data_IF_365446831456
#
_entry.id   IF_365446831456
#
_cell.length_a   1.000
_cell.length_b   1.000
_cell.length_c   1.000
_cell.angle_alpha   90.00
_cell.angle_beta   90.00
_cell.angle_gamma   90.00
#
_symmetry.space_group_name_H-M   'P 1'
#
loop_
_entity.id
_entity.type
_entity.pdbx_description
1 polymer ?
#
# COMPACT_ATOMS: atom_id res chain seq x y z
N UNK A 1 -3.61 18.96 -22.92
CA UNK A 1 -3.14 19.75 -21.77
C UNK A 1 -3.50 18.73 -20.67
N UNK A 2 -2.17 19.20 -19.41
CA UNK A 2 -2.63 18.36 -18.10
C UNK A 2 -3.82 19.26 -17.30
N UNK A 3 -4.90 18.22 -17.46
CA UNK A 3 -6.02 18.72 -16.48
C UNK A 3 -5.56 18.80 -15.01
N UNK A 4 -4.23 17.93 -14.74
CA UNK A 4 -4.04 18.05 -13.17
C UNK A 4 -3.65 19.35 -12.62
N UNK A 5 -2.93 20.02 -13.91
CA UNK A 5 -2.31 21.33 -14.00
C UNK A 5 -3.29 22.59 -13.09
N UNK A 6 -4.51 22.38 -13.54
CA UNK A 6 -5.50 23.14 -13.33
C UNK A 6 -6.60 23.06 -12.43
N UNK A 7 -6.13 21.78 -11.49
CA UNK A 7 -7.32 21.96 -10.43
C UNK A 7 -6.61 22.24 -9.52
N UNK A 8 -7.38 22.98 -8.16
CA UNK A 8 -6.68 23.27 -7.03
C UNK A 8 -6.49 22.02 -6.08
N UNK A 9 -5.77 21.98 -4.73
CA UNK A 9 -5.52 21.41 -4.07
C UNK A 9 -6.99 20.12 -4.00
N UNK A 10 -8.16 20.78 -3.87
CA UNK A 10 -8.74 20.31 -2.82
C UNK A 10 -9.10 19.35 -3.97
N UNK A 11 -9.82 19.86 -5.24
CA UNK A 11 -10.67 19.57 -6.31
C UNK A 11 -9.43 17.98 -6.54
N UNK A 12 -7.55 18.04 -6.94
CA UNK A 12 -7.41 16.87 -6.76
C UNK A 12 -7.67 15.80 -5.74
N UNK A 13 -7.63 16.12 -4.38
CA UNK A 13 -8.07 14.96 -3.44
C UNK A 13 -9.36 14.47 -3.55
N UNK A 14 -9.99 15.21 -3.88
CA UNK A 14 -11.25 14.42 -4.51
C UNK A 14 -11.60 13.67 -5.47
N UNK A 15 -10.66 14.06 -6.80
CA UNK A 15 -10.32 13.49 -7.84
C UNK A 15 -10.21 12.01 -7.83
N UNK A 16 -8.31 12.41 -6.67
CA UNK A 16 -7.64 11.12 -6.27
C UNK A 16 -8.55 9.85 -5.32
N UNK A 17 -9.59 10.04 -4.28
CA UNK A 17 -10.27 9.60 -3.35
C UNK A 17 -11.32 8.70 -4.22
N UNK A 18 -12.02 9.73 -5.83
CA UNK A 18 -13.11 9.39 -6.67
C UNK A 18 -12.82 8.06 -7.30
N UNK A 19 -11.13 7.65 -7.22
CA UNK A 19 -10.38 6.69 -8.28
C UNK A 19 -9.88 5.74 -7.70
N UNK A 20 -10.54 5.89 -5.57
CA UNK A 20 -9.90 4.67 -5.15
C UNK A 20 -8.50 4.95 -4.71
N UNK A 21 -7.63 6.45 -5.07
CA UNK A 21 -6.18 6.55 -4.61
C UNK A 21 -6.31 6.99 -3.33
N UNK A 22 -5.31 6.17 -2.66
CA UNK A 22 -4.95 6.22 -1.33
C UNK A 22 -3.84 7.52 -1.39
N UNK A 23 -4.50 8.47 -0.44
CA UNK A 23 -3.80 9.79 -0.04
C UNK A 23 -2.99 9.93 1.81
N UNK A 24 -1.35 9.80 1.10
CA UNK A 24 -1.09 9.91 2.83
C UNK A 24 0.08 11.22 3.04
N UNK A 25 -0.92 11.93 3.83
CA UNK A 25 -0.02 13.48 4.08
C UNK A 25 0.90 13.39 5.25
N UNK A 26 2.38 13.59 4.98
CA UNK A 26 3.31 13.93 5.63
C UNK A 26 3.33 12.29 6.63
N UNK A 27 3.28 11.42 6.15
CA UNK A 27 3.74 10.09 6.97
C UNK A 27 2.45 9.74 7.87
N UNK A 28 1.56 10.32 7.85
CA UNK A 28 0.20 9.56 9.18
C UNK A 28 -0.14 8.81 8.96
N UNK A 29 0.25 7.52 9.79
CA UNK A 29 -0.25 6.43 9.63
C UNK A 29 -1.69 5.75 9.68
N UNK A 30 -2.24 6.66 10.29
CA UNK A 30 -3.52 6.58 10.08
C UNK A 30 -4.17 6.48 8.75
N UNK A 31 -3.85 7.29 7.86
CA UNK A 31 -4.14 7.62 6.46
C UNK A 31 -3.74 6.11 5.83
N UNK A 32 -2.82 5.05 6.07
CA UNK A 32 -2.78 4.15 5.09
C UNK A 32 -3.60 2.78 6.04
N UNK A 33 -4.44 3.19 7.04
CA UNK A 33 -5.43 2.21 7.63
C UNK A 33 -6.59 1.94 6.51
N UNK A 34 -6.91 2.80 5.91
CA UNK A 34 -8.32 2.64 4.92
C UNK A 34 -8.02 1.49 3.90
N UNK A 35 -6.58 1.64 3.58
CA UNK A 35 -6.24 0.92 2.11
C UNK A 35 -5.43 -0.23 2.90
N UNK A 36 -5.01 -0.68 4.14
CA UNK A 36 -4.54 -1.69 3.89
C UNK A 36 -4.69 -3.23 3.93
N UNK A 37 -5.87 -3.13 3.60
CA UNK A 37 -6.62 -4.35 2.59
C UNK A 37 -6.09 -4.40 1.22
N UNK A 38 -5.97 -3.46 0.19
CA UNK A 38 -5.58 -3.00 -0.75
C UNK A 38 -3.82 -3.81 -0.76
N UNK A 39 -3.21 -3.00 -0.24
CA UNK A 39 -1.81 -3.27 0.29
C UNK A 39 -1.89 -5.02 0.43
N UNK A 40 -2.72 -5.71 1.17
CA UNK A 40 -2.48 -6.85 1.57
C UNK A 40 -2.76 -7.58 0.37
N UNK A 41 -3.33 -7.72 0.00
CA UNK A 41 -4.04 -7.93 -1.34
C UNK A 41 -3.09 -8.32 -2.25
N UNK A 42 -2.65 -6.58 -2.88
CA UNK A 42 -1.53 -6.53 -3.68
C UNK A 42 -0.29 -7.34 -3.70
N UNK A 43 0.04 -7.52 -2.21
CA UNK A 43 1.39 -8.16 -1.57
C UNK A 43 1.03 -9.79 -2.02
N UNK A 44 0.05 -9.95 -1.48
CA UNK A 44 -0.14 -11.77 -1.52
C UNK A 44 -0.46 -11.85 -2.56
N UNK A 45 -1.36 -11.28 -3.58
CA UNK A 45 -0.99 -11.45 -5.24
C UNK A 45 0.13 -12.14 -5.64
N UNK A 46 1.27 -11.37 -5.41
CA UNK A 46 2.57 -11.98 -6.20
C UNK A 46 3.66 -12.77 -5.14
N UNK A 47 3.43 -13.30 -3.93
CA UNK A 47 4.05 -12.98 -3.12
C UNK A 47 4.00 -15.02 -3.21
N UNK A 48 3.71 -15.54 -3.87
CA UNK A 48 4.00 -17.06 -4.07
C UNK A 48 5.12 -16.76 -5.88
N UNK A 49 4.66 -16.11 -6.24
CA UNK A 49 5.11 -15.85 -7.73
C UNK A 49 6.58 -15.42 -7.89
N UNK A 50 6.85 -14.66 -7.08
CA UNK A 50 8.46 -13.68 -6.87
C UNK A 50 9.53 -14.69 -6.37
N UNK A 51 10.76 -14.62 -6.88
CA UNK A 51 12.13 -14.93 -6.13
C UNK A 51 12.60 -14.19 -5.32
N UNK A 52 12.46 -12.92 -5.21
CA UNK A 52 13.46 -11.82 -4.78
C UNK A 52 12.02 -11.31 -3.93
N UNK A 53 11.31 -12.11 -2.70
CA UNK A 53 10.81 -11.53 -1.80
C UNK A 53 11.06 -10.26 -0.87
N UNK A 54 10.18 -9.29 -0.30
CA UNK A 54 10.98 -8.69 0.82
C UNK A 54 10.74 -8.75 1.93
N UNK A 55 9.79 -9.53 2.23
CA UNK A 55 10.11 -10.17 3.54
C UNK A 55 10.38 -11.78 3.41
N UNK A 56 10.89 -12.61 4.42
CA UNK A 56 11.86 -13.44 4.49
C UNK A 56 10.25 -14.49 4.45
N UNK A 57 10.51 -15.69 4.19
CA UNK A 57 9.92 -16.84 4.19
C UNK A 57 9.27 -17.45 6.05
N UNK A 58 8.43 -17.23 6.20
CA UNK A 58 7.98 -17.94 8.05
C UNK A 58 8.60 -19.05 8.01
N UNK A 59 8.99 -19.16 9.47
CA UNK A 59 9.27 -20.41 10.12
C UNK A 59 7.75 -21.10 10.67
N UNK A 60 7.88 -22.24 10.08
CA UNK A 60 6.48 -22.93 11.36
C UNK A 60 6.73 -22.27 12.23
N UNK A 61 7.58 -21.97 13.52
CA UNK A 61 7.48 -21.23 14.55
C UNK A 61 6.56 -19.85 14.39
N UNK A 62 6.87 -18.81 13.72
CA UNK A 62 6.29 -17.30 13.27
C UNK A 62 4.58 -17.87 13.15
N UNK A 63 4.30 -18.72 12.22
CA UNK A 63 3.03 -19.13 11.22
C UNK A 63 1.91 -19.51 12.70
N UNK A 64 3.04 -20.64 13.51
CA UNK A 64 1.66 -20.79 14.80
C UNK A 64 2.01 -19.35 15.58
N UNK A 65 2.54 -18.86 15.67
CA UNK A 65 2.46 -17.00 16.28
C UNK A 65 1.64 -16.72 15.59
N UNK A 66 1.39 -16.22 14.48
CA UNK A 66 0.73 -15.70 13.92
C UNK A 66 -0.99 -15.84 13.79
N UNK A 67 -1.32 -17.68 14.01
CA UNK A 67 -2.21 -17.87 13.91
C UNK A 67 -3.10 -17.71 15.42
N UNK A 68 -2.12 -17.87 16.52
CA UNK A 68 -2.53 -18.40 17.62
C UNK A 68 -3.04 -16.78 17.86
N UNK A 69 -2.24 -15.45 17.68
CA UNK A 69 -2.44 -14.18 18.13
C UNK A 69 -3.94 -13.75 17.49
N UNK A 70 -4.30 -14.87 16.20
CA UNK A 70 -5.58 -14.37 15.38
C UNK A 70 -6.89 -15.14 15.99
N UNK A 71 -6.64 -16.34 16.69
CA UNK A 71 -7.56 -16.68 17.28
C UNK A 71 -7.70 -16.18 18.44
N UNK A 72 -6.87 -15.61 19.08
CA UNK A 72 -6.86 -14.69 20.68
C UNK A 72 -7.53 -13.68 20.16
N UNK A 73 -7.46 -13.33 19.19
CA UNK A 73 -8.33 -11.68 18.73
C UNK A 73 -9.78 -12.41 18.30
N UNK A 74 -9.91 -13.48 18.07
CA UNK A 74 -11.64 -13.93 18.21
C UNK A 74 -11.77 -14.65 16.29
N UNK A 75 -10.68 -15.14 15.67
CA UNK A 75 -10.85 -15.99 14.79
C UNK A 75 -11.48 -17.29 15.19
N UNK A 76 -12.96 -17.59 14.82
CA UNK A 76 -13.49 -18.51 14.84
C UNK A 76 -13.10 -20.34 14.51
N UNK A 77 -12.10 -20.16 13.78
CA UNK A 77 -11.55 -21.36 13.27
C UNK A 77 -10.85 -21.79 14.04
N UNK A 78 -10.51 -23.43 15.00
CA UNK A 78 -10.23 -23.82 15.84
C UNK A 78 -8.51 -24.77 15.48
N UNK A 79 -8.81 -25.36 13.77
CA UNK A 79 -7.69 -26.09 13.37
C UNK A 79 -6.90 -25.30 11.97
N UNK A 80 -5.24 -24.97 12.87
CA UNK A 80 -4.42 -24.53 12.22
C UNK A 80 -4.71 -24.71 10.50
N UNK A 81 -4.60 -23.64 9.50
CA UNK A 81 -4.64 -23.33 8.33
C UNK A 81 -2.96 -23.15 8.19
N UNK A 82 -2.32 -23.12 7.18
CA UNK A 82 -1.01 -22.90 7.15
C UNK A 82 -1.05 -21.77 5.86
N UNK A 83 -1.81 -21.97 5.15
CA UNK A 83 -1.63 -21.14 3.93
C UNK A 83 -2.61 -19.44 4.69
N UNK A 84 -3.64 -19.81 5.23
CA UNK A 84 -3.89 -18.55 6.21
C UNK A 84 -3.26 -17.75 7.14
N UNK A 85 -2.77 -18.60 8.22
CA UNK A 85 -1.83 -18.10 9.07
C UNK A 85 -0.52 -17.65 8.42
N UNK A 86 -0.36 -17.59 6.87
CA UNK A 86 0.61 -17.32 5.81
C UNK A 86 0.81 -15.91 5.46
N UNK A 87 -0.94 -15.75 5.16
CA UNK A 87 -1.62 -14.20 5.35
C UNK A 87 -1.53 -13.57 6.40
N UNK A 88 -1.49 -14.06 7.25
CA UNK A 88 -1.55 -13.38 8.68
C UNK A 88 0.27 -12.84 9.24
N UNK A 89 0.99 -13.53 8.80
CA UNK A 89 1.87 -13.03 9.45
C UNK A 89 2.45 -12.24 8.00
N UNK A 90 2.37 -12.23 7.16
CA UNK A 90 2.53 -11.13 6.04
C UNK A 90 1.62 -9.74 6.24
N UNK A 91 0.31 -10.07 6.56
CA UNK A 91 -0.26 -8.61 7.60
C UNK A 91 0.52 -7.90 8.45
N UNK A 92 1.04 -9.02 9.51
CA UNK A 92 1.51 -8.51 10.35
C UNK A 92 3.16 -7.60 10.15
N UNK A 93 3.54 -7.83 9.10
CA UNK A 93 5.09 -8.07 8.45
C UNK A 93 4.87 -6.51 7.77
N UNK A 94 3.77 -6.58 7.07
CA UNK A 94 3.40 -5.35 6.42
C UNK A 94 3.15 -3.94 7.12
N UNK A 95 2.21 -4.44 8.49
CA UNK A 95 2.10 -3.48 9.73
C UNK A 95 3.15 -2.86 10.23
N UNK A 96 4.39 -3.68 10.15
CA UNK A 96 5.31 -3.10 10.69
C UNK A 96 6.14 -2.37 10.60
N UNK A 97 6.56 -2.18 8.72
CA UNK A 97 7.34 -1.96 8.14
C UNK A 97 6.55 -0.28 7.85
N UNK A 98 5.03 -0.06 7.25
CA UNK A 98 4.27 0.96 8.04
C UNK A 98 4.77 1.65 9.29
N UNK A 99 4.87 1.25 10.40
CA UNK A 99 4.78 1.34 11.70
C UNK A 99 6.24 1.79 12.22
N UNK A 100 7.28 1.49 11.38
CA UNK A 100 8.74 1.64 11.84
C UNK A 100 9.19 3.18 10.72
N UNK A 101 7.88 3.25 9.49
CA UNK A 101 8.18 4.12 8.68
C UNK A 101 9.03 3.94 7.26
N UNK A 102 9.11 2.39 7.48
CA UNK A 102 9.89 2.50 6.53
C UNK A 102 8.94 1.83 5.44
N UNK A 103 7.71 2.36 5.31
CA UNK A 103 6.25 2.26 4.10
C UNK A 103 7.21 2.29 2.89
N UNK A 104 7.33 3.45 2.32
CA UNK A 104 8.15 4.27 1.04
C UNK A 104 8.92 2.99 0.42
N UNK A 105 10.30 2.58 1.10
CA UNK A 105 10.62 1.78 1.17
C UNK A 105 10.19 0.15 0.23
N UNK A 106 9.43 -0.37 1.13
CA UNK A 106 8.11 -1.53 0.82
C UNK A 106 7.70 -1.31 -0.20
N UNK A 107 6.84 0.02 -0.41
CA UNK A 107 5.48 0.39 -1.36
C UNK A 107 6.36 0.41 -2.90
N UNK A 108 7.81 0.84 -2.88
CA UNK A 108 8.83 1.23 -4.11
C UNK A 108 8.82 -0.27 -4.51
N UNK A 109 9.15 -0.81 -3.85
CA UNK A 109 9.38 -2.75 -4.17
C UNK A 109 8.31 -3.21 -4.59
N UNK A 110 6.97 -3.02 -3.93
CA UNK A 110 6.03 -3.29 -4.30
C UNK A 110 5.02 -3.07 -6.09
N UNK A 111 5.68 -1.73 -6.08
CA UNK A 111 5.52 -0.52 -7.05
C UNK A 111 6.05 -1.37 -8.34
N UNK A 112 7.36 -1.95 -7.68
CA UNK A 112 8.18 -2.99 -8.93
C UNK A 112 7.92 -3.99 -9.30
N UNK A 113 6.93 -4.88 -8.31
CA UNK A 113 6.87 -6.63 -8.45
C UNK A 113 5.22 -6.64 -8.95
N UNK A 114 4.33 -6.26 -8.79
CA UNK A 114 2.94 -5.92 -8.68
C UNK A 114 2.91 -5.00 -9.71
N UNK A 115 2.41 -5.53 -11.33
CA UNK A 115 1.79 -4.51 -12.12
C UNK A 115 0.03 -4.03 -11.80
N UNK A 116 -0.25 -3.90 -10.57
CA UNK A 116 -1.33 -3.98 -10.15
C UNK A 116 -1.28 -2.88 -9.46
N UNK A 117 -0.40 -2.79 -8.91
CA UNK A 117 -0.28 -1.80 -7.72
C UNK A 117 0.59 -0.21 -8.19
N UNK A 118 0.47 0.56 -7.91
CA UNK A 118 1.36 1.85 -8.18
C UNK A 118 1.50 2.97 -7.30
N UNK A 119 2.43 3.49 -6.91
CA UNK A 119 3.17 3.82 -5.51
C UNK A 119 3.56 5.15 -6.03
N UNK A 120 3.37 6.26 -5.66
CA UNK A 120 3.66 7.97 -6.41
C UNK A 120 4.19 8.43 -5.02
N UNK A 121 5.51 8.74 -4.67
CA UNK A 121 6.70 9.56 -3.17
C UNK A 121 6.38 10.90 -3.84
N UNK A 122 5.85 11.82 -3.28
CA UNK A 122 5.80 12.88 -3.65
C UNK A 122 6.20 14.28 -2.45
N UNK A 123 7.47 14.74 -3.23
CA UNK A 123 8.43 15.29 -1.13
C UNK A 123 8.69 17.02 -2.05
N UNK A 124 8.42 17.88 -1.03
CA UNK A 124 8.79 19.38 -1.21
C UNK A 124 9.35 19.81 0.21
N UNK A 125 10.42 19.94 0.24
CA UNK A 125 10.87 20.12 1.96
C UNK A 125 10.82 19.13 2.66
N UNK A 126 10.31 19.60 3.73
CA UNK A 126 9.63 18.57 4.91
C UNK A 126 7.97 17.94 4.89
N UNK A 127 7.75 18.40 3.96
CA UNK A 127 6.15 17.84 3.15
C UNK A 127 6.40 16.54 2.38
N UNK A 128 5.51 16.11 2.68
CA UNK A 128 5.50 14.74 1.71
C UNK A 128 4.04 14.39 1.66
N UNK A 129 3.58 13.66 -0.16
CA UNK A 129 2.59 13.41 -0.12
C UNK A 129 2.72 11.90 -0.69
N UNK A 130 2.11 10.77 -0.33
CA UNK A 130 2.51 9.70 -0.90
C UNK A 130 1.48 8.83 -1.27
N UNK A 131 1.03 8.83 -2.99
CA UNK A 131 -0.25 7.94 -3.31
C UNK A 131 0.25 6.55 -3.76
N UNK A 132 -0.73 6.13 -3.03
CA UNK A 132 -1.03 4.16 -3.40
C UNK A 132 -2.69 3.79 -4.20
N UNK A 133 -2.37 3.37 -5.26
CA UNK A 133 -3.22 2.74 -6.11
C UNK A 133 -3.65 1.39 -6.40
N UNK A 134 -4.28 0.45 -6.15
CA UNK A 134 -4.21 -1.01 -6.65
C UNK A 134 -5.67 -1.13 -7.20
N UNK A 135 -5.74 -1.79 -8.43
CA UNK A 135 -6.46 -2.28 -9.71
C UNK A 135 -6.57 -3.57 -9.89
N UNK A 136 -7.34 -4.45 -9.28
CA UNK A 136 -5.94 -5.93 -9.57
C UNK A 136 -7.57 -6.41 -10.96
N UNK A 137 -8.61 -5.90 -11.02
CA UNK A 137 -9.74 -5.86 -11.39
C UNK A 137 -9.73 -5.08 -13.19
N UNK A 138 -9.04 -4.00 -13.33
CA UNK A 138 -9.02 -3.42 -14.62
C UNK A 138 -7.47 -2.75 -15.08
N UNK A 139 -7.48 -2.76 -16.03
CA UNK A 139 -6.21 -1.93 -16.71
C UNK A 139 -6.44 -0.99 -16.39
N UNK A 140 -6.53 -0.12 -15.55
CA UNK A 140 -6.81 1.32 -15.30
C UNK A 140 -5.37 1.90 -15.27
N UNK A 141 -5.12 2.02 -16.46
CA UNK A 141 -3.85 2.89 -16.80
C UNK A 141 -4.58 4.77 -15.88
N UNK A 142 -4.18 4.92 -14.68
CA UNK A 142 -4.78 6.03 -13.43
C UNK A 142 -3.69 7.03 -14.59
N UNK A 143 -4.42 7.45 -15.14
CA UNK A 143 -3.57 8.61 -16.17
C UNK A 143 -2.97 10.10 -14.93
N UNK A 144 -3.66 9.91 -14.06
CA UNK A 144 -3.62 10.90 -12.30
C UNK A 144 -2.21 10.88 -11.72
N UNK A 145 -1.80 9.19 -11.88
CA UNK A 145 -0.42 9.11 -11.01
C UNK A 145 0.95 9.08 -12.13
N UNK A 146 0.78 9.68 -13.67
CA UNK A 146 1.86 9.81 -14.30
C UNK A 146 2.80 11.19 -14.33
N UNK A 147 1.50 12.21 -14.56
CA UNK A 147 2.60 13.10 -14.34
C UNK A 147 2.81 13.96 -12.59
N UNK A 148 4.01 13.01 -12.43
CA UNK A 148 4.43 13.63 -10.90
C UNK A 148 4.88 15.20 -10.87
N UNK A 149 5.47 15.87 -11.91
CA UNK A 149 5.34 17.49 -11.91
C UNK A 149 4.71 18.26 -11.50
N UNK A 150 3.39 17.59 -12.31
CA UNK A 150 1.94 18.51 -12.02
C UNK A 150 1.42 18.20 -10.76
N UNK A 151 1.57 16.81 -10.05
CA UNK A 151 1.29 16.65 -8.78
C UNK A 151 1.97 17.24 -7.74
N UNK A 152 3.09 17.44 -7.78
CA UNK A 152 4.26 18.53 -6.73
C UNK A 152 3.59 19.76 -7.21
N UNK A 153 3.33 20.38 -7.97
CA UNK A 153 2.55 21.67 -8.48
C UNK A 153 1.15 21.49 -7.93
N UNK A 154 0.47 20.88 -8.34
CA UNK A 154 -0.98 21.07 -7.38
C UNK A 154 -0.86 20.97 -5.72
N UNK A 155 -0.24 20.28 -5.15
CA UNK A 155 0.34 19.66 -3.68
C UNK A 155 0.95 20.74 -2.97
N UNK A 156 1.79 21.03 -3.93
CA UNK A 156 3.07 22.24 -2.87
C UNK A 156 2.57 24.01 -3.47
N UNK A 157 1.85 23.79 -4.53
CA UNK A 157 2.32 25.43 -4.77
C UNK A 157 3.48 25.23 -5.77
N UNK A 158 4.22 24.84 -6.70
CA UNK A 158 5.27 25.16 -7.39
C UNK A 158 4.85 25.18 -8.67
#
# INVERSE_FOLDING_TARGET
MNELKNMTKEELIDELESKGICIVLDNNLDDYTDYLNDIYEAFNEIVDDIEENYFNEPTNEQLQESWIARVRAGLDEEDFEEELAREFYYEDCILDEINVGNARKFFSWLDDKNRFFTYVGLKSGKKSVDLVEYHPCTNLESYLLEDKQALESVFFGK
#
